data_IF_465175204509
#
_entry.id   IF_465175204509
#
_cell.length_a   1.000
_cell.length_b   1.000
_cell.length_c   1.000
_cell.angle_alpha   90.00
_cell.angle_beta   90.00
_cell.angle_gamma   90.00
#
_symmetry.space_group_name_H-M   'P 1'
#
loop_
_entity.id
_entity.type
_entity.pdbx_description
1 polymer ?
#
# COMPACT_ATOMS: atom_id res chain seq x y z
N UNK A 1 -6.28 3.90 22.49
CA UNK A 1 -6.94 2.64 21.89
C UNK A 1 -7.10 3.01 20.38
N UNK A 2 -6.43 2.56 19.56
CA UNK A 2 -5.19 1.43 19.28
C UNK A 2 -4.49 2.03 18.19
N UNK A 3 -3.14 2.36 17.69
CA UNK A 3 -2.19 0.99 17.51
C UNK A 3 -1.14 1.94 17.28
N UNK A 4 -0.59 1.58 18.65
CA UNK A 4 1.09 1.28 18.43
C UNK A 4 1.54 0.45 18.21
N UNK A 5 1.66 0.60 16.97
CA UNK A 5 2.17 -0.49 16.10
C UNK A 5 4.15 -0.90 16.20
N UNK A 6 3.94 -2.03 16.52
CA UNK A 6 5.60 -1.88 17.39
C UNK A 6 6.42 -2.39 16.18
N UNK A 7 7.44 -0.85 15.58
CA UNK A 7 8.37 -0.70 14.40
C UNK A 7 9.24 -1.95 14.44
N UNK A 8 9.52 -2.40 15.70
CA UNK A 8 10.67 -3.76 15.37
C UNK A 8 10.02 -5.10 14.97
N UNK A 9 8.66 -5.67 14.71
CA UNK A 9 8.11 -6.74 14.43
C UNK A 9 7.62 -6.61 12.71
N UNK A 10 8.10 -5.85 12.15
CA UNK A 10 7.55 -5.18 11.06
C UNK A 10 8.45 -5.81 9.62
N UNK A 11 8.46 -6.21 8.55
CA UNK A 11 9.41 -6.47 7.54
C UNK A 11 9.89 -5.33 7.42
N UNK A 12 10.77 -4.78 7.05
CA UNK A 12 11.51 -3.65 6.21
C UNK A 12 10.71 -2.53 5.44
N UNK A 13 10.30 -3.41 4.35
CA UNK A 13 8.99 -2.53 3.46
C UNK A 13 7.89 -2.21 4.13
N UNK A 14 7.09 -2.67 5.28
CA UNK A 14 6.57 -2.11 5.90
C UNK A 14 6.06 -1.04 6.78
N UNK A 15 7.55 -0.83 7.34
CA UNK A 15 8.27 0.11 8.12
C UNK A 15 8.48 1.48 7.04
N UNK A 16 8.72 0.92 5.63
CA UNK A 16 8.47 2.19 5.27
C UNK A 16 7.19 2.68 4.88
N UNK A 17 6.64 1.36 4.58
CA UNK A 17 4.85 1.90 4.58
C UNK A 17 4.49 2.87 5.49
N UNK A 18 4.87 2.07 6.76
CA UNK A 18 4.35 3.53 7.78
C UNK A 18 4.98 4.46 7.81
N UNK A 19 6.56 4.64 7.89
CA UNK A 19 6.77 6.16 7.71
C UNK A 19 6.22 6.80 6.55
N UNK A 20 5.76 6.69 4.98
CA UNK A 20 5.52 7.22 4.57
C UNK A 20 3.57 7.46 4.49
N UNK A 21 2.99 6.59 5.33
CA UNK A 21 1.81 6.89 5.75
C UNK A 21 1.68 7.57 7.37
N UNK A 22 2.66 7.94 7.69
CA UNK A 22 2.76 8.74 9.34
C UNK A 22 2.74 10.32 8.51
N UNK A 23 3.48 10.43 6.96
CA UNK A 23 3.82 11.91 6.86
C UNK A 23 2.58 11.85 5.86
N UNK A 24 1.55 11.28 5.91
CA UNK A 24 0.49 11.07 5.00
C UNK A 24 -0.94 9.95 5.32
N UNK A 25 -1.61 10.52 6.37
CA UNK A 25 -2.30 9.76 7.08
C UNK A 25 -3.68 9.54 6.44
N UNK A 26 -3.59 10.98 5.95
CA UNK A 26 -5.34 11.30 5.28
C UNK A 26 -5.46 10.07 3.68
N UNK A 27 -4.36 10.45 3.10
CA UNK A 27 -4.24 10.29 1.48
C UNK A 27 -4.18 8.88 1.01
N UNK A 28 -4.83 7.94 0.39
CA UNK A 28 -4.95 6.67 -0.05
C UNK A 28 -3.42 6.43 -1.22
N UNK A 29 -2.41 5.46 -0.05
CA UNK A 29 -1.47 5.25 -0.69
C UNK A 29 -1.61 3.60 -1.33
N UNK A 30 -0.92 4.10 -3.07
CA UNK A 30 -1.22 3.13 -4.14
C UNK A 30 0.59 2.59 -4.20
N UNK A 31 1.11 1.09 -3.03
CA UNK A 31 2.25 0.90 -4.12
C UNK A 31 2.36 0.31 -4.66
N UNK A 32 3.31 0.60 -6.25
CA UNK A 32 3.65 -0.53 -7.15
C UNK A 32 4.18 -1.60 -7.19
N UNK A 33 3.67 -2.84 -7.14
CA UNK A 33 4.03 -4.13 -7.57
C UNK A 33 4.06 -4.81 -8.48
N UNK A 34 5.07 -4.26 -9.68
CA UNK A 34 5.13 -4.82 -10.92
C UNK A 34 3.79 -4.13 -11.40
N UNK A 35 3.09 -4.85 -11.81
CA UNK A 35 1.71 -4.75 -12.35
C UNK A 35 0.19 -4.30 -11.45
N UNK A 36 0.57 -4.30 -10.16
CA UNK A 36 -0.60 -4.58 -9.13
C UNK A 36 -0.08 -2.97 -8.49
N UNK A 37 -1.33 -2.30 -7.90
CA UNK A 37 -1.01 -1.45 -7.22
C UNK A 37 -1.25 -1.61 -5.48
N UNK A 38 -1.15 -2.10 -4.91
CA UNK A 38 -1.20 -2.87 -3.32
C UNK A 38 -1.43 -1.65 -2.63
N UNK A 39 -2.42 -1.42 -1.78
CA UNK A 39 -2.85 -0.74 -0.34
C UNK A 39 -3.12 -1.69 0.65
N UNK A 40 -2.89 -1.11 2.26
CA UNK A 40 -2.59 -1.45 3.27
C UNK A 40 -3.42 -0.99 4.46
N UNK A 41 -3.78 -1.69 5.27
CA UNK A 41 -4.73 -1.52 6.47
C UNK A 41 -5.92 -0.76 6.23
N UNK A 42 -6.39 0.12 6.71
CA UNK A 42 -7.03 1.07 6.02
C UNK A 42 -7.64 1.80 5.10
N UNK A 43 -6.33 1.91 4.16
CA UNK A 43 -6.61 2.18 2.90
C UNK A 43 -7.66 1.22 1.95
N UNK A 44 -6.96 -0.06 2.60
CA UNK A 44 -7.18 -1.22 1.81
C UNK A 44 -8.54 -1.28 2.28
N UNK A 45 -9.18 -1.15 2.47
CA UNK A 45 -10.98 -1.15 3.24
C UNK A 45 -11.75 -0.33 2.93
N UNK A 46 -10.98 1.16 2.63
CA UNK A 46 -11.53 2.22 2.45
C UNK A 46 -11.74 2.01 0.64
N UNK A 47 -10.82 1.51 0.27
CA UNK A 47 -10.77 1.30 -1.05
C UNK A 47 -11.55 0.29 -1.57
N UNK A 48 -11.84 -0.77 -0.62
CA UNK A 48 -12.42 -1.98 -1.07
C UNK A 48 -13.74 -1.79 -1.34
N UNK A 49 -14.09 -0.89 -0.17
CA UNK A 49 -15.72 -0.21 -0.25
C UNK A 49 -15.83 0.98 -0.99
N UNK A 50 -15.04 1.70 -1.35
CA UNK A 50 -15.34 2.78 -2.89
C UNK A 50 -15.18 2.08 -4.03
N UNK A 51 -14.24 1.25 -4.19
CA UNK A 51 -14.22 0.80 -5.55
C UNK A 51 -14.50 -0.53 -5.70
N UNK A 52 -15.15 -1.58 -4.88
CA UNK A 52 -15.78 -2.90 -4.52
C UNK A 52 -14.49 -3.81 -5.11
N UNK A 53 -13.52 -3.45 -4.38
CA UNK A 53 -12.04 -4.43 -4.83
C UNK A 53 -11.74 -5.33 -3.68
N UNK A 54 -11.26 -6.68 -4.17
CA UNK A 54 -11.01 -7.49 -3.81
C UNK A 54 -9.89 -7.31 -1.95
N UNK A 55 -10.60 -7.50 -0.97
CA UNK A 55 -9.71 -7.28 -0.19
C UNK A 55 -9.29 -8.89 0.52
N UNK A 56 -7.93 -8.51 0.12
CA UNK A 56 -6.46 -9.98 0.21
C UNK A 56 -6.25 -9.31 1.41
N UNK A 57 -5.77 -10.47 2.17
CA UNK A 57 -4.30 -10.52 3.44
C UNK A 57 -3.46 -10.78 2.95
N UNK A 58 -2.23 -9.99 3.52
CA UNK A 58 -0.59 -11.24 3.38
C UNK A 58 -0.30 -10.96 4.61
N UNK A 59 -0.18 -12.81 5.03
CA UNK A 59 0.28 -12.86 5.70
C UNK A 59 -0.28 -12.97 7.23
N UNK A 60 0.77 -12.84 8.42
CA UNK A 60 0.80 -12.29 9.72
C UNK A 60 1.81 -11.44 10.01
N UNK A 61 1.52 -10.21 10.36
CA UNK A 61 2.88 -9.15 10.82
C UNK A 61 2.74 -9.32 12.54
N UNK A 62 3.38 -9.28 13.33
CA UNK A 62 3.26 -8.66 14.56
C UNK A 62 1.85 -10.17 15.53
N UNK A 63 1.38 -10.65 14.59
CA UNK A 63 -0.11 -11.74 15.05
C UNK A 63 -1.27 -11.59 14.51
N UNK A 64 -1.33 -10.02 14.09
CA UNK A 64 -2.37 -9.56 13.20
C UNK A 64 -1.96 -10.07 11.72
N UNK A 65 -3.42 -10.35 10.77
CA UNK A 65 -3.65 -10.55 9.53
C UNK A 65 -3.51 -9.16 8.96
N UNK A 66 -2.64 -8.31 7.79
CA UNK A 66 -2.54 -7.56 7.47
C UNK A 66 -3.73 -7.32 6.06
N UNK A 67 -4.53 -6.27 6.60
CA UNK A 67 -5.66 -6.37 5.15
C UNK A 67 -4.62 -5.86 4.07
N UNK A 68 -4.78 -6.29 2.94
CA UNK A 68 -4.20 -5.73 1.72
C UNK A 68 -5.37 -5.50 0.45
N UNK A 69 -5.58 -4.16 -0.69
CA UNK A 69 -6.19 -4.13 -1.14
C UNK A 69 -5.10 -4.13 -2.66
N UNK A 70 -5.51 -5.22 -3.60
CA UNK A 70 -4.81 -4.76 -4.97
C UNK A 70 -5.74 -4.72 -5.98
N UNK A 71 -5.25 -3.93 -6.86
CA UNK A 71 -5.61 -3.37 -7.83
C UNK A 71 -4.70 -3.37 -9.03
N UNK A 72 -5.16 -4.26 -10.56
CA UNK A 72 -4.49 -4.24 -11.34
C UNK A 72 -3.83 -2.90 -12.01
N UNK A 73 -2.92 -2.69 -12.86
CA UNK A 73 -2.33 -1.12 -13.13
C UNK A 73 -3.44 -0.77 -14.47
N UNK A 74 -4.00 -1.69 -15.12
CA UNK A 74 -5.08 -1.60 -15.88
C UNK A 74 -6.11 -1.07 -15.36
N UNK A 75 -6.93 -1.70 -14.12
CA UNK A 75 -7.84 -0.99 -14.30
C UNK A 75 -7.66 0.10 -12.92
N UNK A 76 -6.69 0.81 -12.52
CA UNK A 76 -5.87 1.60 -11.76
C UNK A 76 -6.80 3.13 -11.82
N UNK A 77 -6.75 2.97 -13.64
CA UNK A 77 -7.16 4.43 -14.60
C UNK A 77 -8.60 4.55 -14.01
N UNK A 78 -9.39 3.63 -14.05
CA UNK A 78 -10.80 3.57 -13.84
C UNK A 78 -10.85 3.72 -12.25
N UNK A 79 -10.25 3.15 -11.58
CA UNK A 79 -10.59 3.49 -10.14
C UNK A 79 -9.67 5.27 -10.08
N UNK A 80 -8.82 5.70 -10.26
CA UNK A 80 -8.34 7.08 -9.83
C UNK A 80 -9.48 7.98 -10.53
N UNK A 81 -10.13 7.89 -11.30
CA UNK A 81 -10.91 8.46 -11.92
C UNK A 81 -12.17 8.67 -10.97
N UNK A 82 -12.38 7.47 -10.53
CA UNK A 82 -13.83 7.64 -9.14
C UNK A 82 -13.04 8.45 -7.84
N UNK A 83 -12.03 7.63 -7.34
CA UNK A 83 -10.93 8.60 -6.53
C UNK A 83 -11.27 9.92 -6.50
N UNK A 84 -10.81 10.57 -7.90
CA UNK A 84 -10.61 11.96 -8.28
C UNK A 84 -12.07 12.85 -8.46
N UNK A 85 -13.02 12.09 -8.67
CA UNK A 85 -14.18 12.36 -8.51
C UNK A 85 -15.08 12.60 -7.44
N UNK A 86 -14.49 11.92 -6.13
CA UNK A 86 -14.79 11.72 -4.64
C UNK A 86 -14.14 12.98 -4.20
N UNK A 87 -12.89 14.10 -4.95
CA UNK A 87 -12.22 14.86 -4.27
C UNK A 87 -11.02 13.80 -3.13
N UNK A 88 -10.91 12.88 -3.29
CA UNK A 88 -9.85 11.69 -2.42
C UNK A 88 -8.16 11.56 -3.35
N UNK A 89 -7.53 12.54 -2.44
CA UNK A 89 -5.69 12.33 -2.53
C UNK A 89 -5.49 10.83 -2.59
N UNK A 90 -4.46 10.66 -3.71
CA UNK A 90 -3.92 9.23 -3.83
C UNK A 90 -2.68 9.63 -4.24
N UNK A 91 -1.62 8.87 -3.30
CA UNK A 91 -0.45 8.64 -3.19
C UNK A 91 0.22 7.55 -4.51
N UNK A 92 0.34 7.79 -4.84
CA UNK A 92 1.48 6.61 -5.90
C UNK A 92 3.04 6.50 -5.65
N UNK A 93 3.06 5.68 -4.99
CA UNK A 93 4.62 5.33 -4.68
C UNK A 93 5.19 3.84 -5.67
N UNK A 94 6.04 4.55 -6.30
CA UNK A 94 6.86 3.63 -7.15
C UNK A 94 8.16 2.95 -6.37
N UNK A 95 8.36 1.87 -5.93
CA UNK A 95 9.54 1.37 -5.88
C UNK A 95 10.73 2.16 -7.47
N UNK A 96 11.29 3.09 -6.41
CA UNK A 96 12.35 3.19 -7.47
C UNK A 96 13.48 2.66 -6.71
N UNK A 97 13.35 1.57 -7.25
CA UNK A 97 14.25 0.17 -7.04
C UNK A 97 15.08 -0.57 -7.94
N UNK A 98 16.00 -0.09 -8.80
CA UNK A 98 16.64 -1.14 -9.54
C UNK A 98 16.96 -2.39 -9.25
N UNK A 99 16.46 -3.43 -9.08
CA UNK A 99 16.82 -4.78 -8.83
C UNK A 99 18.38 -5.04 -9.48
N UNK A 100 19.06 -4.31 -10.14
CA UNK A 100 19.97 -4.71 -10.77
C UNK A 100 21.75 -4.19 -9.56
N UNK A 101 21.71 -3.40 -8.58
CA UNK A 101 22.79 -2.85 -8.33
C UNK A 101 23.23 -3.63 -6.88
N UNK A 102 22.72 -4.75 -6.88
CA UNK A 102 23.61 -5.78 -6.45
C UNK A 102 24.52 -6.86 -7.06
N UNK A 103 25.33 -6.18 -7.48
CA UNK A 103 26.52 -6.79 -8.55
C UNK A 103 27.70 -6.52 -7.20
N UNK A 104 28.28 -7.19 -6.73
CA UNK A 104 29.18 -6.99 -5.56
C UNK A 104 30.85 -6.84 -6.91
N UNK A 105 31.19 -5.87 -5.93
CA UNK A 105 32.68 -5.34 -6.22
C UNK A 105 33.86 -6.50 -6.19
N UNK A 106 33.97 -6.67 -7.02
CA UNK A 106 34.93 -8.04 -7.16
C UNK A 106 36.47 -7.20 -6.20
#
# INVERSE_FOLDING_TARGET
MTDSQNFESHTPMMQQYLKLKAEHPEILLFYRMGDFYELFFDDAKKASRLLDISLTKRGQSAGQPIPMAGVPHHAVENYLAKLVQLGESVAICEQIGDPATQQRPC
#
